data_IF_032950621609
#
_entry.id   IF_032950621609
#
_cell.length_a   1.000
_cell.length_b   1.000
_cell.length_c   1.000
_cell.angle_alpha   90.00
_cell.angle_beta   90.00
_cell.angle_gamma   90.00
#
_symmetry.space_group_name_H-M   'P 1'
#
loop_
_entity.id
_entity.type
_entity.pdbx_description
1 polymer ?
#
# COMPACT_ATOMS: atom_id res chain seq x y z
N UNK A 1 -34.37 -16.23 -11.45
CA UNK A 1 -34.68 -14.99 -10.69
C UNK A 1 -33.64 -15.55 -9.76
N UNK A 2 -32.86 -13.97 -9.24
CA UNK A 2 -32.43 -13.79 -8.02
C UNK A 2 -33.53 -13.34 -6.68
N UNK A 3 -33.10 -13.28 -5.76
CA UNK A 3 -33.74 -12.73 -4.63
C UNK A 3 -33.08 -12.74 -3.15
N UNK A 4 -32.87 -12.13 -2.72
CA UNK A 4 -32.13 -11.60 -1.15
C UNK A 4 -32.53 -10.13 -0.63
N UNK A 5 -31.77 -10.43 0.91
CA UNK A 5 -32.40 -9.23 1.64
C UNK A 5 -31.64 -8.88 2.65
N UNK A 6 -30.35 -7.89 2.73
CA UNK A 6 -29.52 -7.57 3.59
C UNK A 6 -29.87 -6.33 4.51
N UNK A 7 -29.26 -6.10 5.19
CA UNK A 7 -28.82 -4.56 6.03
C UNK A 7 -28.05 -3.75 4.74
N UNK A 8 -28.76 -2.19 4.63
CA UNK A 8 -28.12 -1.78 3.58
C UNK A 8 -26.34 -1.41 3.80
N UNK A 9 -25.89 -1.35 5.39
CA UNK A 9 -24.54 -1.18 5.90
C UNK A 9 -23.41 -2.30 5.20
N UNK A 10 -24.00 -3.47 5.26
CA UNK A 10 -23.42 -4.79 4.65
C UNK A 10 -23.67 -4.56 3.40
N UNK A 11 -23.96 -4.37 2.42
CA UNK A 11 -24.40 -3.90 1.17
C UNK A 11 -23.49 -2.98 0.57
N UNK A 12 -23.84 -1.70 1.38
CA UNK A 12 -22.94 -0.73 0.98
C UNK A 12 -21.20 -0.94 1.27
N UNK A 13 -20.93 -1.36 2.37
CA UNK A 13 -19.26 -2.30 2.49
C UNK A 13 -18.78 -3.00 1.88
N UNK A 14 -19.01 -3.72 1.19
CA UNK A 14 -18.93 -4.83 0.27
C UNK A 14 -18.68 -4.19 -1.22
N UNK A 15 -19.60 -3.31 -1.52
CA UNK A 15 -19.52 -2.54 -3.11
C UNK A 15 -18.73 -1.69 -2.61
N UNK A 16 -18.33 -1.18 -1.51
CA UNK A 16 -17.33 -0.20 -1.68
C UNK A 16 -15.97 -0.86 -1.56
N UNK A 17 -15.35 -2.25 -1.03
CA UNK A 17 -14.55 -2.91 -0.89
C UNK A 17 -14.58 -3.22 -2.38
N UNK A 18 -15.20 -4.14 -2.75
CA UNK A 18 -15.01 -4.82 -4.34
C UNK A 18 -14.87 -4.02 -5.39
N UNK A 19 -15.46 -3.04 -5.29
CA UNK A 19 -15.40 -1.99 -6.25
C UNK A 19 -13.97 -1.65 -6.60
N UNK A 20 -13.17 -1.75 -5.94
CA UNK A 20 -11.47 -1.15 -5.87
C UNK A 20 -10.83 -2.36 -6.75
N UNK A 21 -11.45 -3.09 -7.11
CA UNK A 21 -11.05 -4.34 -7.94
C UNK A 21 -11.65 -4.07 -9.61
N UNK A 22 -12.82 -3.25 -9.65
CA UNK A 22 -13.57 -3.22 -11.21
C UNK A 22 -12.60 -2.22 -11.79
N UNK A 23 -12.57 -2.96 -13.24
CA UNK A 23 -11.90 -1.99 -14.32
C UNK A 23 -12.24 -1.11 -14.48
N UNK A 24 -11.91 0.49 -14.93
CA UNK A 24 -12.41 1.68 -15.35
C UNK A 24 -12.58 1.76 -16.88
N UNK A 25 -12.28 0.70 -17.67
CA UNK A 25 -12.43 0.74 -19.17
C UNK A 25 -11.63 -1.10 -19.60
N UNK A 26 -12.80 -1.73 -19.98
CA UNK A 26 -12.26 -3.21 -20.31
C UNK A 26 -13.08 -3.34 -21.55
N UNK A 27 -12.05 -4.41 -22.57
CA UNK A 27 -12.79 -5.22 -23.75
C UNK A 27 -13.83 -6.24 -23.62
N UNK A 28 -14.38 -6.65 -21.81
CA UNK A 28 -15.01 -7.66 -21.66
C UNK A 28 -15.90 -6.72 -20.78
N UNK A 29 -17.02 -5.74 -20.96
CA UNK A 29 -18.14 -4.85 -20.74
C UNK A 29 -18.23 -5.57 -18.78
N UNK A 30 -18.50 -7.06 -18.87
CA UNK A 30 -18.66 -7.44 -17.51
C UNK A 30 -17.85 -7.04 -16.26
N UNK A 31 -16.17 -6.83 -16.34
CA UNK A 31 -15.16 -6.27 -15.81
C UNK A 31 -15.52 -4.74 -15.13
N UNK A 32 -16.43 -4.44 -16.17
CA UNK A 32 -16.43 -2.48 -15.36
C UNK A 32 -17.94 -2.74 -14.16
N UNK A 33 -18.21 -4.12 -13.72
CA UNK A 33 -19.13 -4.27 -12.97
C UNK A 33 -18.92 -5.32 -12.07
N UNK A 34 -19.72 -5.21 -11.13
CA UNK A 34 -19.78 -6.46 -10.01
C UNK A 34 -20.40 -7.36 -10.04
N UNK A 35 -19.69 -8.69 -10.04
CA UNK A 35 -20.57 -9.89 -10.15
C UNK A 35 -21.58 -10.13 -8.60
N UNK A 36 -22.59 -10.07 -8.76
CA UNK A 36 -23.68 -10.54 -7.44
C UNK A 36 -23.47 -12.21 -7.71
N UNK A 37 -23.11 -12.70 -6.71
CA UNK A 37 -23.45 -14.71 -6.73
C UNK A 37 -24.57 -14.55 -5.64
N UNK A 38 -25.85 -15.43 -5.57
CA UNK A 38 -26.99 -15.40 -4.59
C UNK A 38 -26.36 -16.89 -4.41
N UNK A 39 -25.90 -17.75 -3.69
CA UNK A 39 -26.40 -19.23 -3.22
C UNK A 39 -26.84 -19.02 -1.54
N UNK A 40 -26.03 -20.22 -0.96
CA UNK A 40 -26.17 -20.10 0.96
C UNK A 40 -25.82 -19.27 1.17
N UNK A 41 -24.78 -18.12 0.41
CA UNK A 41 -24.98 -17.30 1.13
C UNK A 41 -24.59 -15.93 -0.07
N UNK A 42 -24.51 -14.10 -0.02
CA UNK A 42 -24.60 -13.77 -0.68
C UNK A 42 -22.41 -13.33 -0.90
N UNK A 43 -22.41 -13.19 -2.29
CA UNK A 43 -20.81 -13.22 -2.46
C UNK A 43 -21.22 -11.97 -3.38
N UNK A 44 -20.15 -10.33 -3.34
CA UNK A 44 -19.84 -9.81 -4.31
C UNK A 44 -19.12 -9.48 -4.59
N UNK A 45 -18.42 -9.48 -5.88
CA UNK A 45 -17.02 -9.74 -6.50
C UNK A 45 -16.79 -8.50 -7.87
N UNK A 46 -15.45 -7.88 -7.14
CA UNK A 46 -14.81 -7.14 -8.44
C UNK A 46 -13.78 -7.72 -9.00
N UNK A 47 -13.57 -7.88 -10.46
CA UNK A 47 -12.02 -8.44 -11.20
C UNK A 47 -11.68 -7.21 -12.35
N UNK A 48 -10.41 -7.20 -12.23
CA UNK A 48 -10.08 -6.14 -13.73
C UNK A 48 -8.82 -7.05 -14.11
N UNK A 49 -8.72 -8.41 -13.99
CA UNK A 49 -7.91 -9.14 -14.86
C UNK A 49 -5.91 -9.27 -14.34
N UNK A 50 -6.03 -8.14 -13.12
CA UNK A 50 -5.11 -8.22 -12.41
C UNK A 50 -4.84 -8.66 -10.69
N UNK A 51 -6.27 -7.62 -10.47
CA UNK A 51 -6.66 -7.91 -8.82
C UNK A 51 -7.95 -7.98 -9.19
N UNK A 52 -8.06 -9.37 -8.10
CA UNK A 52 -9.44 -9.66 -7.90
C UNK A 52 -10.16 -9.37 -6.65
N UNK A 53 -10.96 -8.90 -6.06
CA UNK A 53 -11.97 -9.08 -4.72
C UNK A 53 -13.20 -9.35 -4.36
N UNK A 54 -13.19 -10.26 -3.51
CA UNK A 54 -14.51 -10.63 -3.47
C UNK A 54 -15.11 -10.50 -1.55
N UNK A 55 -15.58 -10.66 -1.69
CA UNK A 55 -16.37 -10.54 -0.35
C UNK A 55 -17.80 -11.27 0.48
N UNK A 56 -18.00 -12.10 1.43
CA UNK A 56 -19.39 -11.90 1.39
C UNK A 56 -19.97 -11.49 2.74
N UNK A 57 -21.43 -11.18 2.43
CA UNK A 57 -22.31 -10.11 2.90
C UNK A 57 -23.27 -11.41 3.62
N UNK A 58 -23.44 -10.21 5.08
CA UNK A 58 -24.70 -11.09 5.43
C UNK A 58 -25.88 -10.80 5.01
N UNK A 59 -26.93 -11.87 4.29
CA UNK A 59 -28.23 -11.71 3.51
C UNK A 59 -28.76 -12.82 3.82
N UNK A 60 -29.97 -12.46 3.80
CA UNK A 60 -31.24 -13.31 3.34
C UNK A 60 -31.48 -13.38 2.25
N UNK A 61 -30.47 -14.86 2.08
CA UNK A 61 -31.15 -15.52 0.35
C UNK A 61 -32.12 -16.37 -0.01
N UNK A 62 -32.95 -15.62 -0.75
CA UNK A 62 -34.94 -16.59 -1.04
C UNK A 62 -34.41 -17.31 -2.05
N UNK A 63 -33.84 -16.71 -2.92
CA UNK A 63 -33.74 -17.16 -4.53
C UNK A 63 -32.30 -17.03 -4.82
N UNK A 64 -31.35 -17.94 -5.32
CA UNK A 64 -29.60 -18.13 -6.04
C UNK A 64 -29.96 -17.62 -7.39
N UNK A 65 -28.96 -16.99 -7.92
CA UNK A 65 -28.08 -16.75 -9.28
C UNK A 65 -27.20 -15.92 -9.53
N UNK A 66 -26.67 -15.30 -10.37
CA UNK A 66 -25.52 -14.80 -10.99
C UNK A 66 -26.12 -13.75 -12.05
N UNK A 67 -25.55 -12.03 -11.17
CA UNK A 67 -25.79 -11.23 -12.10
C UNK A 67 -24.90 -9.87 -12.44
N UNK A 68 -24.43 -9.11 -13.21
CA UNK A 68 -23.56 -8.50 -12.45
C UNK A 68 -24.17 -7.00 -12.68
N UNK A 69 -23.50 -6.11 -12.00
CA UNK A 69 -24.40 -4.72 -12.09
C UNK A 69 -23.09 -3.62 -12.02
N UNK A 70 -23.38 -2.54 -13.18
CA UNK A 70 -22.27 -1.57 -13.40
C UNK A 70 -22.08 -0.80 -11.56
N UNK A 71 -20.22 -1.14 -11.43
CA UNK A 71 -20.33 -0.92 -9.88
C UNK A 71 -20.57 0.34 -9.30
N UNK A 72 -20.59 1.57 -10.29
CA UNK A 72 -20.32 3.02 -9.65
C UNK A 72 -22.05 3.23 -9.78
N UNK A 73 -22.89 3.01 -10.54
CA UNK A 73 -24.51 3.22 -10.58
C UNK A 73 -24.70 2.75 -9.49
N UNK A 74 -24.85 1.30 -9.34
CA UNK A 74 -25.10 0.54 -8.28
C UNK A 74 -24.62 0.93 -7.05
N UNK A 75 -23.47 1.18 -6.33
CA UNK A 75 -22.83 2.05 -5.42
C UNK A 75 -23.30 3.09 -5.07
N UNK A 76 -23.59 3.94 -6.19
CA UNK A 76 -23.96 5.22 -6.04
C UNK A 76 -25.80 5.13 -5.26
N UNK A 77 -26.63 4.37 -5.80
CA UNK A 77 -27.88 3.43 -5.84
C UNK A 77 -28.20 3.37 -4.10
N UNK A 78 -27.05 2.37 -3.71
CA UNK A 78 -26.88 2.15 -2.34
C UNK A 78 -26.41 2.87 -1.25
N UNK A 79 -25.70 3.95 -1.78
CA UNK A 79 -25.05 4.75 -0.99
C UNK A 79 -26.46 6.01 -0.69
N UNK A 80 -27.30 6.44 -1.47
CA UNK A 80 -28.21 7.31 -1.10
C UNK A 80 -29.88 6.32 -1.14
N UNK A 81 -29.61 5.06 -0.54
CA UNK A 81 -30.94 4.28 0.20
C UNK A 81 -30.88 4.87 1.40
N UNK A 82 -32.01 4.59 2.17
CA UNK A 82 -32.50 4.98 3.88
C UNK A 82 -31.52 3.98 4.36
N UNK A 83 -30.81 4.38 5.37
CA UNK A 83 -30.72 3.08 6.39
C UNK A 83 -31.25 1.90 6.84
N UNK A 84 -31.76 1.09 6.04
CA UNK A 84 -32.84 -0.03 6.78
C UNK A 84 -32.27 -1.08 5.74
N UNK A 85 -33.30 -1.94 5.35
CA UNK A 85 -33.25 -3.13 5.05
C UNK A 85 -33.69 -3.24 3.57
N UNK A 86 -32.63 -3.26 2.53
CA UNK A 86 -32.20 -3.48 0.70
C UNK A 86 -33.21 -4.78 0.99
N UNK A 87 -33.92 -4.69 -0.15
CA UNK A 87 -34.75 -5.89 -0.98
C UNK A 87 -34.49 -5.97 -2.31
N UNK A 88 -33.90 -6.59 -2.94
CA UNK A 88 -33.37 -6.85 -4.47
C UNK A 88 -33.86 -8.48 -4.85
N UNK A 89 -34.32 -7.96 -6.49
CA UNK A 89 -34.91 -9.08 -6.89
C UNK A 89 -34.27 -8.95 -8.66
N UNK A 90 -34.03 -9.85 -9.13
CA UNK A 90 -33.65 -9.50 -10.82
C UNK A 90 -34.65 -11.22 -11.09
N UNK A 91 -34.95 -10.76 -12.28
CA UNK A 91 -35.63 -11.22 -13.19
C UNK A 91 -34.66 -11.98 -14.35
N UNK A 92 -35.51 -13.02 -15.20
CA UNK A 92 -34.59 -14.08 -16.43
C UNK A 92 -34.47 -13.04 -17.44
N UNK A 93 -34.55 -11.68 -17.89
CA UNK A 93 -34.83 -10.30 -18.68
C UNK A 93 -33.29 -9.22 -17.69
N UNK A 94 -32.51 -9.99 -16.42
CA UNK A 94 -31.90 -8.98 -16.04
C UNK A 94 -32.63 -7.74 -15.61
N UNK A 95 -33.67 -7.66 -15.42
CA UNK A 95 -33.89 -6.06 -15.12
C UNK A 95 -34.09 -6.67 -13.28
N UNK A 96 -33.06 -5.74 -12.96
CA UNK A 96 -32.84 -5.49 -10.76
C UNK A 96 -33.54 -4.82 -10.48
N UNK A 97 -34.71 -4.93 -9.42
CA UNK A 97 -35.56 -4.16 -8.84
C UNK A 97 -34.84 -4.22 -6.99
N UNK A 98 -34.63 -2.76 -7.19
CA UNK A 98 -34.08 -2.21 -5.48
C UNK A 98 -34.86 -1.87 -5.10
N UNK A 99 -34.86 -2.00 -3.42
CA UNK A 99 -36.10 -1.27 -2.90
C UNK A 99 -35.60 -1.41 -1.37
N UNK A 100 -35.74 -0.25 -0.61
CA UNK A 100 -35.48 0.32 0.72
C UNK A 100 -36.79 0.93 0.93
N UNK A 101 -37.53 0.83 2.22
CA UNK A 101 -38.63 1.85 2.35
C UNK A 101 -39.59 1.84 1.10
N UNK A 102 -40.02 3.60 1.16
CA UNK A 102 -40.91 3.91 -0.03
C UNK A 102 -39.79 4.37 -1.42
N UNK A 103 -38.10 3.97 -1.26
CA UNK A 103 -37.11 4.18 -2.12
C UNK A 103 -37.19 2.71 -3.08
N UNK A 104 -37.54 3.23 -4.40
CA UNK A 104 -37.17 1.65 -5.71
C UNK A 104 -36.14 2.11 -6.50
N UNK A 105 -35.67 1.31 -6.90
CA UNK A 105 -35.00 1.43 -8.39
C UNK A 105 -35.51 0.41 -9.53
N UNK A 106 -35.35 0.53 -10.55
CA UNK A 106 -35.51 -0.76 -11.60
C UNK A 106 -34.27 -0.16 -12.70
N UNK A 107 -33.22 -1.34 -12.64
CA UNK A 107 -31.87 -0.90 -13.27
C UNK A 107 -31.51 -2.18 -14.15
N UNK A 108 -31.22 -2.43 -15.05
CA UNK A 108 -30.40 -3.30 -16.21
C UNK A 108 -29.22 -3.75 -15.73
N UNK A 109 -28.97 -5.22 -15.22
CA UNK A 109 -28.21 -5.69 -15.63
C UNK A 109 -27.40 -6.06 -17.10
N UNK A 110 -26.25 -7.10 -16.23
CA UNK A 110 -25.65 -7.59 -17.33
C UNK A 110 -25.53 -9.45 -17.17
N UNK A 111 -25.37 -10.39 -18.13
CA UNK A 111 -25.33 -11.91 -17.64
C UNK A 111 -23.59 -12.30 -17.08
N UNK A 112 -23.87 -12.60 -16.10
CA UNK A 112 -22.35 -13.33 -15.61
C UNK A 112 -21.94 -14.44 -16.49
N UNK A 113 -22.45 -14.88 -17.56
CA UNK A 113 -21.76 -16.09 -18.12
C UNK A 113 -20.23 -15.37 -19.03
N UNK A 114 -19.97 -14.03 -19.42
CA UNK A 114 -18.66 -13.44 -19.59
C UNK A 114 -18.13 -13.26 -18.01
N UNK A 115 -18.15 -13.06 -17.05
CA UNK A 115 -17.63 -12.71 -16.10
C UNK A 115 -16.82 -13.60 -15.59
N UNK A 116 -15.00 -13.31 -15.58
CA UNK A 116 -13.92 -14.53 -16.03
C UNK A 116 -14.42 -14.74 -14.06
N UNK A 117 -13.97 -16.00 -13.87
CA UNK A 117 -13.43 -16.58 -12.64
C UNK A 117 -12.40 -15.89 -12.10
N UNK A 118 -12.44 -15.47 -10.26
CA UNK A 118 -11.15 -15.34 -9.54
C UNK A 118 -10.72 -16.24 -9.89
N UNK A 119 -9.22 -16.08 -10.09
CA UNK A 119 -8.15 -17.02 -10.11
C UNK A 119 -7.98 -17.99 -8.60
N UNK A 120 -7.71 -19.60 -8.72
CA UNK A 120 -7.63 -20.23 -7.23
C UNK A 120 -6.03 -20.16 -6.72
N UNK A 121 -5.61 -20.11 -5.26
CA UNK A 121 -5.06 -19.98 -4.69
C UNK A 121 -4.74 -21.53 -4.48
N UNK A 122 -3.63 -22.15 -5.12
CA UNK A 122 -3.02 -23.52 -4.26
C UNK A 122 -2.36 -23.17 -2.83
N UNK A 123 -2.49 -23.75 -1.93
CA UNK A 123 -2.15 -23.40 -0.53
C UNK A 123 -0.36 -24.21 -0.54
N UNK A 124 0.63 -23.52 -1.09
CA UNK A 124 1.84 -24.09 -0.94
C UNK A 124 2.41 -23.35 0.38
N UNK A 125 2.42 -21.80 0.71
CA UNK A 125 2.74 -20.97 1.85
C UNK A 125 1.57 -20.13 2.44
N UNK A 126 1.96 -20.23 3.38
CA UNK A 126 0.87 -18.94 4.33
C UNK A 126 1.41 -18.49 5.53
N UNK A 127 1.32 -16.89 5.80
CA UNK A 127 2.06 -16.42 6.84
C UNK A 127 0.65 -15.91 7.74
N UNK A 128 0.39 -15.80 8.38
CA UNK A 128 -0.68 -14.64 9.69
C UNK A 128 -0.07 -13.74 10.29
N UNK A 129 -0.48 -12.71 10.39
CA UNK A 129 -0.25 -11.54 11.40
C UNK A 129 -1.41 -10.31 11.52
N UNK A 130 -1.93 -9.75 12.24
CA UNK A 130 -2.46 -8.86 12.56
C UNK A 130 -2.59 -8.00 11.68
N UNK A 131 -3.81 -7.74 11.62
CA UNK A 131 -4.24 -6.52 10.11
C UNK A 131 -3.26 -5.08 10.52
N UNK A 132 -3.59 -4.58 11.67
CA UNK A 132 -3.28 -3.33 11.95
C UNK A 132 -1.27 -3.36 11.99
N UNK A 133 -0.78 -4.44 12.28
CA UNK A 133 0.91 -4.77 11.56
C UNK A 133 0.73 -4.73 10.07
N UNK A 134 -0.02 -5.49 9.49
CA UNK A 134 0.10 -5.62 7.80
C UNK A 134 -0.10 -3.77 7.28
N UNK A 135 -1.03 -3.40 7.99
CA UNK A 135 -1.37 -1.73 7.37
C UNK A 135 -0.47 -1.16 7.92
N UNK A 136 0.28 -1.18 8.72
CA UNK A 136 1.85 -0.18 9.07
C UNK A 136 2.99 -0.62 8.50
N UNK A 137 3.14 -1.76 7.86
CA UNK A 137 4.25 -1.88 7.24
C UNK A 137 3.77 -1.74 5.94
N UNK A 138 2.78 -2.07 5.18
CA UNK A 138 2.52 -1.21 4.03
C UNK A 138 2.59 0.35 4.17
N UNK A 139 2.05 0.71 4.97
CA UNK A 139 2.31 2.46 5.36
C UNK A 139 3.71 2.43 5.52
N UNK A 140 4.17 2.51 6.01
CA UNK A 140 5.90 2.45 6.33
C UNK A 140 6.58 1.70 5.07
N UNK A 141 6.22 1.26 4.00
CA UNK A 141 7.34 0.88 2.73
C UNK A 141 6.81 1.40 1.59
N UNK A 142 5.65 1.58 1.37
CA UNK A 142 5.24 1.39 0.05
C UNK A 142 5.73 3.16 -0.86
N UNK A 143 5.78 3.76 -0.09
CA UNK A 143 6.44 5.19 -0.52
C UNK A 143 7.80 4.69 -1.04
N UNK A 144 8.56 4.11 -1.04
CA UNK A 144 9.14 3.79 -1.69
C UNK A 144 9.40 2.46 -2.90
N UNK A 145 8.30 2.41 -3.39
CA UNK A 145 7.60 1.56 -4.47
C UNK A 145 7.68 2.47 -5.40
N UNK A 146 8.53 2.01 -6.68
CA UNK A 146 9.01 2.50 -7.99
C UNK A 146 7.64 2.78 -8.78
N UNK A 147 7.43 3.65 -9.27
CA UNK A 147 6.46 3.96 -10.05
C UNK A 147 7.38 3.80 -12.00
N UNK A 148 8.57 3.32 -12.21
CA UNK A 148 9.02 3.14 -13.26
C UNK A 148 8.97 1.48 -13.61
N UNK A 149 8.19 1.46 -14.81
CA UNK A 149 7.77 0.54 -15.20
C UNK A 149 8.74 -0.44 -16.13
N UNK A 150 10.16 0.28 -16.24
CA UNK A 150 11.09 -0.50 -17.19
C UNK A 150 11.90 -1.75 -16.20
N UNK A 151 11.50 -1.75 -14.47
CA UNK A 151 11.91 -2.59 -14.21
C UNK A 151 10.39 -2.77 -13.32
N UNK A 152 9.66 -3.79 -13.34
CA UNK A 152 8.33 -4.26 -12.83
C UNK A 152 8.66 -4.42 -11.90
N UNK A 153 9.85 -5.62 -11.21
CA UNK A 153 9.86 -5.96 -9.90
C UNK A 153 9.70 -5.27 -9.10
N UNK A 154 10.33 -3.94 -9.42
CA UNK A 154 10.34 -2.75 -8.65
C UNK A 154 9.17 -1.82 -8.17
N UNK A 155 8.10 -2.08 -9.10
CA UNK A 155 6.44 -1.55 -9.14
C UNK A 155 5.98 -2.31 -7.91
N UNK A 156 6.39 -3.08 -7.03
CA UNK A 156 6.22 -3.68 -5.88
C UNK A 156 6.47 -3.57 -4.64
N UNK A 157 6.83 -4.51 -3.41
CA UNK A 157 6.97 -4.70 -2.68
C UNK A 157 7.65 -6.38 -2.47
N UNK A 158 8.76 -6.88 -1.86
CA UNK A 158 9.39 -7.92 -1.71
C UNK A 158 8.76 -7.95 -0.37
N UNK A 159 8.50 -9.41 0.01
CA UNK A 159 7.58 -10.05 1.16
C UNK A 159 8.80 -10.99 1.21
N UNK A 160 10.33 -10.99 2.37
CA UNK A 160 10.89 -12.16 2.51
C UNK A 160 10.52 -12.33 3.88
N UNK A 161 10.12 -13.62 3.94
CA UNK A 161 9.82 -14.31 5.08
C UNK A 161 10.44 -15.81 5.10
N UNK A 162 11.18 -15.39 6.57
CA UNK A 162 11.95 -16.40 7.44
C UNK A 162 11.99 -16.50 8.86
N UNK A 163 12.22 -17.35 9.76
CA UNK A 163 12.69 -17.54 10.79
C UNK A 163 11.35 -16.85 11.56
N UNK A 164 10.17 -17.14 11.41
CA UNK A 164 8.83 -16.54 11.96
C UNK A 164 8.86 -14.87 12.11
N UNK A 165 9.38 -14.11 11.08
CA UNK A 165 9.55 -12.87 10.64
C UNK A 165 9.12 -12.29 8.90
N UNK A 166 8.27 -11.89 9.38
CA UNK A 166 8.32 -10.84 7.32
C UNK A 166 9.28 -9.60 7.09
N UNK A 167 10.34 -9.87 6.31
CA UNK A 167 10.76 -8.29 6.09
C UNK A 167 9.89 -7.99 4.64
N UNK A 168 9.49 -6.75 4.84
CA UNK A 168 9.35 -5.94 3.62
C UNK A 168 10.04 -4.98 3.13
N UNK A 169 10.18 -4.99 1.82
CA UNK A 169 11.34 -3.98 1.34
C UNK A 169 10.34 -3.36 -0.11
N UNK A 170 11.07 -2.57 -0.35
CA UNK A 170 10.77 -1.43 -1.53
C UNK A 170 11.34 -0.44 -2.16
N UNK A 171 12.12 0.12 -2.98
CA UNK A 171 12.98 0.31 -3.81
C UNK A 171 12.60 1.21 -4.83
N UNK A 172 13.14 2.20 -5.54
CA UNK A 172 13.13 2.58 -6.70
C UNK A 172 14.08 3.57 -7.45
N UNK A 173 15.61 2.95 -6.74
CA UNK A 173 16.72 3.07 -7.22
C UNK A 173 17.43 4.33 -6.65
N UNK A 174 16.79 5.10 -6.13
CA UNK A 174 16.80 6.33 -5.35
C UNK A 174 17.06 6.17 -4.09
N UNK A 175 16.08 5.43 -3.36
CA UNK A 175 15.67 4.74 -2.15
C UNK A 175 15.55 3.30 -1.69
N UNK A 176 15.20 3.48 -0.65
CA UNK A 176 15.04 1.64 -0.29
C UNK A 176 14.11 2.19 1.40
N UNK A 177 13.00 1.78 1.14
CA UNK A 177 12.10 1.43 2.60
C UNK A 177 12.35 -0.41 2.85
N UNK A 178 12.41 -0.35 4.39
CA UNK A 178 12.86 -1.49 4.96
C UNK A 178 11.56 -1.55 6.29
N UNK A 179 11.02 -2.64 6.59
CA UNK A 179 10.20 -2.84 7.44
C UNK A 179 10.31 -4.15 7.99
N UNK A 180 10.55 -4.65 9.35
CA UNK A 180 10.05 -6.64 9.96
C UNK A 180 9.08 -6.39 11.15
N UNK A 181 8.55 -7.46 11.21
CA UNK A 181 7.91 -7.75 12.22
C UNK A 181 7.81 -8.94 12.30
N UNK A 182 7.31 -9.49 13.45
CA UNK A 182 7.23 -11.27 13.43
C UNK A 182 6.25 -11.50 13.21
N UNK A 183 5.83 -12.51 12.86
CA UNK A 183 4.42 -13.54 12.38
C UNK A 183 3.74 -14.19 13.30
N UNK A 184 2.35 -13.89 13.41
CA UNK A 184 1.90 -15.16 14.59
C UNK A 184 1.67 -16.49 14.14
N UNK A 185 1.71 -16.60 12.46
CA UNK A 185 1.97 -17.84 12.11
C UNK A 185 2.74 -18.09 10.82
N UNK A 186 3.73 -19.21 10.57
CA UNK A 186 4.36 -19.36 9.72
C UNK A 186 4.12 -21.09 8.85
N UNK A 187 3.59 -21.07 7.57
CA UNK A 187 3.57 -22.70 7.06
C UNK A 187 4.03 -22.65 5.78
N UNK A 188 4.60 -23.62 5.44
CA UNK A 188 5.41 -24.44 3.98
C UNK A 188 7.09 -23.31 4.47
N UNK A 189 7.52 -23.04 5.34
CA UNK A 189 8.91 -22.68 5.50
C UNK A 189 9.22 -21.36 5.34
N UNK A 190 10.32 -21.41 4.67
CA UNK A 190 10.94 -19.50 4.49
C UNK A 190 10.81 -19.71 2.83
N UNK A 191 9.67 -18.60 2.67
CA UNK A 191 9.70 -17.86 1.37
C UNK A 191 9.70 -16.43 0.82
N UNK A 192 10.01 -16.13 -0.66
CA UNK A 192 9.75 -14.42 -1.09
C UNK A 192 8.93 -14.82 -1.90
N UNK A 193 8.31 -13.20 -2.37
CA UNK A 193 7.43 -12.93 -3.11
C UNK A 193 7.30 -11.88 -3.51
N UNK A 194 7.14 -11.08 -4.46
CA UNK A 194 6.47 -9.23 -4.97
C UNK A 194 5.37 -8.84 -4.95
N UNK A 195 4.69 -8.34 -4.17
CA UNK A 195 3.64 -8.33 -4.18
C UNK A 195 3.37 -6.42 -4.78
N UNK A 196 2.23 -6.47 -5.99
CA UNK A 196 2.18 -5.10 -6.79
C UNK A 196 2.11 -4.27 -6.17
N UNK A 197 2.24 -2.67 -5.94
CA UNK A 197 2.22 -2.36 -5.12
C UNK A 197 0.68 -1.26 -5.50
N UNK A 198 0.21 -1.61 -6.24
CA UNK A 198 -1.24 -1.28 -6.37
C UNK A 198 -2.52 -2.12 -5.80
N UNK A 199 -2.30 -3.24 -5.57
CA UNK A 199 -2.45 -4.68 -4.73
C UNK A 199 -2.25 -3.93 -3.13
N UNK A 200 -1.08 -3.92 -2.81
CA UNK A 200 -1.01 -3.44 -1.33
C UNK A 200 -1.54 -2.07 -0.93
N UNK A 201 -2.20 -1.05 -1.90
CA UNK A 201 -2.92 -0.47 -1.79
C UNK A 201 -4.60 -0.37 -1.23
N UNK A 202 -4.55 -1.65 -1.88
CA UNK A 202 -5.55 -1.92 -1.26
C UNK A 202 -5.89 -2.74 -0.08
N UNK A 203 -5.07 -3.55 0.16
CA UNK A 203 -4.79 -4.61 1.37
C UNK A 203 -4.51 -3.61 2.60
N UNK A 204 -3.88 -2.47 2.34
CA UNK A 204 -3.76 -1.20 2.92
C UNK A 204 -4.97 -0.90 3.61
N UNK A 205 -5.85 -0.95 2.56
CA UNK A 205 -7.46 0.21 2.67
C UNK A 205 -8.24 -0.81 3.30
N UNK A 206 -7.97 -2.20 3.31
CA UNK A 206 -9.25 -3.32 3.42
C UNK A 206 -8.86 -3.57 5.19
N UNK A 207 -7.80 -3.94 5.23
CA UNK A 207 -6.98 -3.99 6.78
C UNK A 207 -7.68 -2.83 7.50
N UNK A 208 -8.20 -3.65 9.03
CA UNK A 208 -8.76 -2.64 9.77
C UNK A 208 -7.22 -2.33 10.84
N UNK A 209 -7.64 -1.00 11.58
CA UNK A 209 -6.37 -1.38 13.02
C UNK A 209 -7.03 -1.70 14.02
N UNK A 210 -7.13 -3.12 13.91
CA UNK A 210 -7.84 -3.91 14.26
C UNK A 210 -6.52 -5.42 15.27
N UNK A 211 -6.51 -6.25 16.27
CA UNK A 211 -5.45 -7.53 16.37
C UNK A 211 -6.33 -8.49 15.79
N UNK A 212 -7.63 -8.48 14.47
CA UNK A 212 -8.09 -9.90 14.01
C UNK A 212 -6.25 -9.87 12.97
N UNK A 213 -6.67 -11.57 12.33
CA UNK A 213 -5.52 -12.20 11.72
C UNK A 213 -6.16 -11.40 9.97
N UNK A 214 -5.00 -11.36 9.08
CA UNK A 214 -5.30 -11.71 7.87
C UNK A 214 -3.78 -12.82 7.38
N UNK A 215 -4.28 -13.61 6.96
CA UNK A 215 -3.78 -14.99 6.36
C UNK A 215 -3.27 -14.33 4.85
N UNK A 216 -2.06 -14.43 4.35
CA UNK A 216 -1.30 -14.53 3.46
C UNK A 216 -0.77 -15.81 2.31
N UNK A 217 -1.49 -16.02 1.23
CA UNK A 217 -1.24 -17.23 1.12
C UNK A 217 -0.33 -17.12 -0.76
N UNK A 218 0.77 -17.42 -0.49
CA UNK A 218 1.22 -17.90 -1.93
C UNK A 218 1.04 -19.11 -2.75
N UNK A 219 0.65 -18.65 -3.83
CA UNK A 219 0.15 -19.96 -4.87
C UNK A 219 1.42 -19.45 -5.84
N UNK A 220 1.59 -20.16 -6.95
CA UNK A 220 2.57 -20.10 -8.40
C UNK A 220 2.60 -19.04 -8.41
N UNK A 221 1.62 -18.38 -8.92
CA UNK A 221 1.42 -17.17 -9.76
C UNK A 221 0.66 -15.68 -9.01
N UNK A 222 -0.29 -16.13 -8.30
CA UNK A 222 -1.00 -15.32 -7.15
C UNK A 222 -0.54 -15.47 -6.01
N UNK A 223 -1.26 -14.14 -5.13
CA UNK A 223 -1.23 -13.97 -4.04
C UNK A 223 -2.40 -13.99 -3.46
N UNK A 224 -2.79 -14.79 -2.35
CA UNK A 224 -4.17 -14.41 -1.71
C UNK A 224 -4.22 -13.44 -0.22
N UNK A 225 -4.93 -12.49 0.07
CA UNK A 225 -4.87 -11.96 1.45
C UNK A 225 -6.52 -12.46 1.76
N UNK A 226 -6.34 -13.08 3.05
CA UNK A 226 -7.90 -13.55 3.45
C UNK A 226 -7.97 -12.03 4.43
N UNK A 227 -8.61 -11.49 4.96
CA UNK A 227 -9.18 -10.07 5.25
C UNK A 227 -10.61 -10.62 6.57
N UNK A 228 -10.68 -11.02 7.03
CA UNK A 228 -12.11 -11.32 7.58
C UNK A 228 -13.03 -11.87 6.36
N UNK A 229 -14.26 -11.24 5.94
CA UNK A 229 -14.86 -11.70 4.74
C UNK A 229 -14.50 -11.56 3.80
N UNK A 230 -13.57 -11.28 3.83
CA UNK A 230 -12.77 -10.44 2.10
C UNK A 230 -11.32 -10.87 1.99
N UNK A 231 -11.55 -11.70 0.46
CA UNK A 231 -10.47 -12.17 0.12
C UNK A 231 -10.22 -11.53 -0.89
N UNK A 232 -8.76 -10.92 -1.42
CA UNK A 232 -7.98 -10.07 -2.05
C UNK A 232 -7.15 -10.87 -2.83
N UNK A 233 -7.05 -11.17 -4.59
CA UNK A 233 -6.20 -11.61 -4.94
C UNK A 233 -5.83 -11.13 -6.02
N UNK A 234 -4.25 -11.55 -6.00
CA UNK A 234 -3.41 -10.47 -7.06
C UNK A 234 -2.42 -11.33 -7.79
N UNK A 235 -2.02 -11.14 -8.93
CA UNK A 235 -0.77 -11.85 -9.43
C UNK A 235 0.29 -10.85 -8.99
N UNK A 236 1.22 -12.13 -8.76
CA UNK A 236 2.79 -11.45 -8.09
C UNK A 236 3.70 -11.29 -9.09
N UNK A 237 4.52 -10.04 -8.98
CA UNK A 237 5.52 -9.38 -9.52
C UNK A 237 6.81 -10.97 -10.10
N UNK A 238 6.71 -11.10 -11.16
CA UNK A 238 7.85 -12.18 -11.68
C UNK A 238 9.26 -11.33 -11.83
N UNK A 239 10.71 -11.59 -11.61
CA UNK A 239 11.78 -11.06 -11.47
C UNK A 239 12.55 -11.24 -10.55
N UNK A 240 13.94 -10.80 -10.63
CA UNK A 240 14.74 -10.76 -9.06
C UNK A 240 14.77 -9.73 -8.66
N UNK A 241 14.24 -9.54 -7.01
CA UNK A 241 14.51 -8.73 -6.30
C UNK A 241 15.81 -7.79 -6.32
N UNK A 242 16.22 -6.66 -6.15
CA UNK A 242 17.38 -6.09 -5.54
C UNK A 242 17.95 -6.68 -4.04
N UNK A 243 19.39 -7.58 -4.17
CA UNK A 243 19.77 -8.05 -2.98
C UNK A 243 19.92 -6.94 -1.60
N UNK A 244 19.04 -6.70 -1.18
CA UNK A 244 18.94 -5.14 0.02
C UNK A 244 19.88 -5.52 1.06
N UNK A 245 20.40 -7.11 1.12
CA UNK A 245 21.37 -7.08 2.34
C UNK A 245 22.72 -6.78 2.27
N UNK A 246 23.15 -6.76 0.95
CA UNK A 246 24.20 -6.35 0.50
C UNK A 246 24.20 -4.42 -0.17
N UNK A 247 23.07 -4.04 -0.61
CA UNK A 247 23.06 -2.58 -1.03
C UNK A 247 23.34 -1.77 0.23
N UNK A 248 22.75 -2.64 1.75
CA UNK A 248 22.46 -1.06 3.04
C UNK A 248 24.04 -1.23 2.87
N UNK A 249 24.61 0.34 3.33
CA UNK A 249 25.93 -0.11 4.31
C UNK A 249 25.69 0.09 5.30
N UNK A 250 27.14 -1.26 5.76
CA UNK A 250 27.27 -1.68 7.22
C UNK A 250 28.10 -1.15 8.28
N UNK A 251 28.63 -0.06 7.70
CA UNK A 251 29.66 0.78 8.92
C UNK A 251 29.73 2.23 8.07
N UNK A 252 28.82 3.25 9.24
CA UNK A 252 28.39 4.54 8.95
C UNK A 252 28.58 5.51 10.24
N UNK A 253 30.43 5.51 10.44
CA UNK A 253 30.57 6.32 11.35
C UNK A 253 30.26 7.46 11.93
N UNK A 254 29.39 8.42 11.07
CA UNK A 254 29.00 9.42 11.68
C UNK A 254 27.20 8.91 11.49
N UNK A 255 26.50 9.87 13.22
CA UNK A 255 25.65 9.28 13.79
C UNK A 255 24.84 10.45 14.59
N UNK A 256 23.72 10.69 13.99
CA UNK A 256 22.68 11.80 14.18
C UNK A 256 21.94 11.58 14.74
N UNK A 257 21.13 12.24 15.78
CA UNK A 257 20.01 11.85 16.65
C UNK A 257 19.15 13.15 16.72
N UNK A 258 17.91 13.12 15.70
CA UNK A 258 17.02 14.20 15.57
C UNK A 258 15.89 14.02 15.81
N UNK A 259 14.71 14.94 16.14
CA UNK A 259 13.59 15.05 16.73
C UNK A 259 12.79 14.78 14.93
N UNK A 260 12.10 13.99 14.80
CA UNK A 260 11.75 13.31 13.48
C UNK A 260 10.86 14.91 12.94
N UNK A 261 10.04 15.28 13.71
CA UNK A 261 9.11 16.60 13.61
C UNK A 261 9.95 17.82 13.16
N UNK A 262 10.82 17.92 13.86
CA UNK A 262 11.85 19.27 13.87
C UNK A 262 12.42 19.33 12.57
N UNK A 263 13.38 17.94 11.83
CA UNK A 263 14.03 17.59 10.73
C UNK A 263 13.00 17.81 10.00
N UNK A 264 11.35 17.58 9.58
CA UNK A 264 11.25 17.41 8.45
C UNK A 264 10.68 19.31 8.06
N UNK A 265 10.02 19.82 9.45
CA UNK A 265 9.62 20.96 9.38
C UNK A 265 10.79 22.08 8.72
N UNK A 266 11.74 21.73 9.48
CA UNK A 266 13.27 22.24 8.78
C UNK A 266 13.37 22.55 7.15
N UNK A 267 13.44 20.98 6.90
CA UNK A 267 13.59 20.75 5.53
C UNK A 267 12.34 20.86 4.60
N UNK A 268 11.04 21.50 5.26
CA UNK A 268 9.68 21.67 4.34
C UNK A 268 9.98 23.27 4.04
N UNK A 269 10.72 24.30 5.33
CA UNK A 269 10.84 25.49 5.00
C UNK A 269 12.21 25.61 3.87
N UNK A 270 13.06 25.17 4.25
CA UNK A 270 14.12 25.20 2.94
C UNK A 270 13.92 24.41 1.73
N UNK A 271 13.12 23.98 1.48
CA UNK A 271 12.50 23.52 0.18
C UNK A 271 11.22 24.09 -0.76
N UNK A 272 10.80 25.43 -0.16
CA UNK A 272 10.14 26.15 -0.35
C UNK A 272 10.78 27.16 -1.60
N UNK A 273 11.43 27.25 -1.56
CA UNK A 273 12.79 27.67 -2.69
C UNK A 273 12.81 26.86 -4.46
N UNK A 274 12.66 25.30 -3.56
CA UNK A 274 12.78 24.39 -4.67
C UNK A 274 11.79 24.26 -5.64
N UNK A 275 11.56 24.17 -6.84
CA UNK A 275 10.56 23.90 -7.93
C UNK A 275 11.00 22.46 -8.17
N UNK A 276 9.75 21.61 -8.81
CA UNK A 276 9.55 20.36 -9.24
C UNK A 276 10.76 20.43 -11.22
N UNK A 277 10.59 21.37 -11.45
CA UNK A 277 11.62 21.98 -12.99
C UNK A 277 13.32 21.74 -12.37
N UNK A 278 13.39 22.01 -11.19
CA UNK A 278 14.85 22.76 -11.01
C UNK A 278 15.54 21.87 -10.26
N UNK A 279 15.09 20.46 -9.55
CA UNK A 279 15.29 19.51 -9.00
C UNK A 279 16.90 19.85 -8.39
N UNK A 280 16.60 21.31 -7.36
CA UNK A 280 18.09 21.40 -7.00
C UNK A 280 18.22 20.51 -5.49
N UNK A 281 19.23 19.76 -5.28
CA UNK A 281 19.19 19.47 -3.85
C UNK A 281 19.22 20.39 -2.90
N UNK A 282 19.00 19.85 -1.44
CA UNK A 282 18.12 20.29 -0.13
C UNK A 282 19.80 19.76 -0.03
N UNK A 283 20.97 21.22 0.95
CA UNK A 283 22.31 20.68 1.22
C UNK A 283 21.76 20.95 2.50
N UNK A 284 22.64 19.50 3.28
CA UNK A 284 22.36 19.26 4.33
C UNK A 284 24.06 18.78 5.15
N UNK A 285 24.34 19.93 6.05
CA UNK A 285 25.71 20.00 6.65
C UNK A 285 25.58 19.65 8.34
N UNK A 286 25.69 18.60 8.22
CA UNK A 286 25.80 17.85 9.36
C UNK A 286 27.16 18.15 10.41
N UNK A 287 26.61 18.59 11.67
CA UNK A 287 27.49 19.30 12.63
C UNK A 287 27.37 17.92 13.97
N UNK A 288 27.89 18.51 15.25
CA UNK A 288 28.00 17.50 16.68
C UNK A 288 26.34 18.11 17.07
N UNK A 289 26.01 19.45 17.16
CA UNK A 289 24.46 19.76 17.76
C UNK A 289 24.16 20.52 16.93
N UNK A 290 23.84 20.19 15.47
CA UNK A 290 22.67 21.04 14.51
C UNK A 290 23.20 20.13 13.19
N UNK A 291 22.42 20.40 12.25
CA UNK A 291 22.17 20.14 10.60
C UNK A 291 21.75 21.39 10.01
N UNK A 292 22.77 22.19 9.34
CA UNK A 292 22.40 23.13 8.64
C UNK A 292 21.88 22.91 7.36
N UNK A 293 20.50 23.69 7.04
CA UNK A 293 19.73 23.21 6.20
C UNK A 293 20.06 24.01 4.52
N UNK A 294 20.11 24.07 3.58
CA UNK A 294 20.41 25.22 2.62
C UNK A 294 19.70 24.50 1.26
N UNK A 295 19.18 25.62 0.31
CA UNK A 295 18.68 25.03 -0.56
C UNK A 295 19.58 26.72 -1.84
N UNK A 296 19.37 26.28 -3.27
CA UNK A 296 19.62 27.70 -4.11
C UNK A 296 19.37 27.21 -5.09
N UNK A 297 18.50 28.35 -5.38
CA UNK A 297 18.17 28.17 -6.97
C UNK A 297 17.58 29.33 -7.76
N UNK A 298 17.11 29.60 -9.06
CA UNK A 298 17.00 30.60 -9.54
C UNK A 298 16.00 31.63 -8.68
N UNK A 299 15.05 30.87 -8.36
CA UNK A 299 13.62 32.00 -7.70
C UNK A 299 14.41 32.17 -5.88
N UNK A 300 15.57 32.10 -5.81
CA UNK A 300 15.79 32.05 -4.15
C UNK A 300 16.57 31.23 -3.48
N UNK A 301 17.29 31.96 -2.34
CA UNK A 301 17.94 31.43 -1.41
C UNK A 301 17.35 30.92 -0.21
N UNK A 302 17.53 29.55 0.62
CA UNK A 302 16.95 29.47 1.67
C UNK A 302 18.09 28.95 2.78
N UNK A 303 18.01 29.36 4.33
CA UNK A 303 18.66 28.68 4.90
C UNK A 303 17.68 28.33 6.44
N UNK A 304 18.17 27.20 7.03
CA UNK A 304 17.71 26.77 8.41
C UNK A 304 18.26 26.15 9.46
N UNK A 305 17.88 25.93 11.13
CA UNK A 305 19.15 25.26 11.08
C UNK A 305 18.54 24.22 12.16
N UNK A 306 18.53 22.92 12.18
CA UNK A 306 17.81 21.25 12.95
C UNK A 306 18.47 21.62 13.88
N UNK A 307 18.35 21.68 15.59
CA UNK A 307 19.07 21.03 16.21
C UNK A 307 18.50 19.65 16.32
N UNK A 308 19.99 19.00 16.81
CA UNK A 308 20.50 17.70 16.81
C UNK A 308 21.50 17.24 17.49
N UNK A 309 21.60 16.06 17.97
CA UNK A 309 22.66 15.05 18.96
C UNK A 309 23.57 14.37 18.51
N UNK A 310 24.88 14.44 18.22
CA UNK A 310 25.61 13.23 17.38
C UNK A 310 26.92 13.25 17.66
N UNK A 311 27.78 12.37 16.87
CA UNK A 311 28.83 12.32 16.98
C UNK A 311 29.22 11.96 15.57
N UNK A 312 30.94 12.07 15.36
CA UNK A 312 31.62 12.39 14.12
C UNK A 312 31.93 13.10 13.36
N UNK A 313 32.70 13.01 12.39
CA UNK A 313 33.18 14.82 11.41
C UNK A 313 32.15 15.36 11.20
N UNK A 314 32.39 16.54 10.81
CA UNK A 314 31.65 17.56 10.21
C UNK A 314 31.48 17.14 8.56
N UNK A 315 30.03 17.10 8.26
CA UNK A 315 29.69 16.26 7.00
C UNK A 315 28.55 17.05 6.09
N UNK A 316 29.20 17.41 4.25
CA UNK A 316 27.78 18.27 3.80
C UNK A 316 27.64 16.77 3.07
N UNK A 317 26.53 17.05 2.77
CA UNK A 317 25.33 16.17 2.09
C UNK A 317 24.26 16.73 1.40
N UNK A 318 24.32 16.31 0.11
CA UNK A 318 22.89 16.71 -1.07
C UNK A 318 21.80 15.83 -0.94
N UNK A 319 20.61 16.10 -0.88
CA UNK A 319 19.79 15.01 -1.06
C UNK A 319 18.52 15.80 -1.82
N UNK A 320 17.41 15.08 -2.34
CA UNK A 320 16.30 15.29 -3.01
C UNK A 320 15.88 15.06 -1.81
N UNK A 321 15.22 16.32 -2.09
CA UNK A 321 14.33 16.65 -0.75
C UNK A 321 13.20 15.85 -0.20
N UNK A 322 12.13 16.31 -1.56
CA UNK A 322 11.09 15.31 -1.50
C UNK A 322 11.60 13.41 -0.71
N UNK A 323 12.45 13.06 -1.35
CA UNK A 323 12.94 11.84 -0.76
C UNK A 323 13.51 11.50 0.56
N UNK A 324 14.18 12.33 1.22
CA UNK A 324 14.49 12.75 2.42
C UNK A 324 13.25 12.74 3.25
N UNK A 325 12.37 14.01 2.76
CA UNK A 325 11.04 14.37 3.90
C UNK A 325 10.16 13.25 3.74
N UNK A 326 9.91 12.34 2.68
CA UNK A 326 9.17 10.99 2.67
C UNK A 326 9.89 9.82 3.51
N UNK A 327 11.12 9.77 3.74
CA UNK A 327 11.45 8.90 4.36
C UNK A 327 11.55 9.03 5.96
N UNK A 328 11.44 10.31 6.32
CA UNK A 328 11.23 10.90 7.57
C UNK A 328 9.89 10.97 8.13
N UNK A 329 9.30 11.53 7.18
CA UNK A 329 7.41 11.12 7.49
C UNK A 329 6.73 9.95 7.46
N UNK A 330 7.42 8.75 6.77
CA UNK A 330 7.09 7.43 7.00
C UNK A 330 7.77 6.68 8.59
N UNK A 331 8.90 7.12 9.29
CA UNK A 331 9.15 6.53 10.65
C UNK A 331 8.53 6.84 11.29
N UNK A 332 8.12 5.72 11.78
CA UNK A 332 7.58 5.47 12.91
C UNK A 332 8.11 6.02 14.71
N UNK A 333 8.58 6.83 14.63
CA UNK A 333 9.30 7.15 15.98
C UNK A 333 9.47 8.93 15.72
N UNK A 334 9.63 9.00 16.72
CA UNK A 334 9.09 11.01 17.14
C UNK A 334 10.66 11.38 16.85
N UNK A 335 11.95 9.65 17.19
CA UNK A 335 13.34 10.66 17.00
C UNK A 335 13.72 9.53 16.19
N UNK A 336 14.72 10.00 15.28
CA UNK A 336 15.39 9.03 13.95
C UNK A 336 16.84 9.44 14.34
N UNK A 337 17.61 8.24 14.54
CA UNK A 337 18.91 8.47 14.06
C UNK A 337 19.46 7.88 12.44
N UNK A 338 20.26 8.99 12.38
CA UNK A 338 21.03 9.33 11.13
C UNK A 338 22.06 8.60 10.79
N UNK A 339 22.50 8.01 10.00
CA UNK A 339 23.59 7.17 9.92
C UNK A 339 24.30 7.47 8.71
N UNK A 340 25.90 8.10 8.59
CA UNK A 340 26.07 8.97 7.39
C UNK A 340 27.51 8.40 7.18
N UNK A 341 28.31 8.69 6.37
CA UNK A 341 29.92 8.10 6.09
C UNK A 341 29.89 8.93 5.31
N UNK A 342 29.90 9.41 4.02
CA UNK A 342 30.81 10.03 3.61
C UNK A 342 29.75 11.39 2.40
N UNK A 343 29.86 12.67 1.70
CA UNK A 343 29.20 12.92 0.98
C UNK A 343 28.31 12.82 -0.07
N UNK A 344 28.97 10.97 -0.82
CA UNK A 344 28.38 10.41 -1.71
C UNK A 344 27.75 8.89 -1.67
N UNK A 345 28.03 8.81 -0.58
CA UNK A 345 27.17 7.69 0.56
C UNK A 345 25.80 7.75 0.98
N UNK A 346 25.12 6.65 1.25
CA UNK A 346 23.71 6.92 1.08
C UNK A 346 23.58 7.01 2.85
N UNK A 347 22.13 7.92 3.36
CA UNK A 347 22.10 8.40 4.44
C UNK A 347 21.33 6.83 4.68
N UNK A 348 21.02 6.24 5.97
CA UNK A 348 20.48 5.56 7.06
C UNK A 348 19.88 6.23 8.10
N UNK A 349 18.37 5.72 7.43
CA UNK A 349 17.86 6.16 8.65
C UNK A 349 16.99 5.20 9.71
N UNK A 350 17.28 4.99 10.73
CA UNK A 350 16.51 4.00 11.82
C UNK A 350 16.60 4.56 13.04
N UNK A 351 15.81 3.32 13.95
CA UNK A 351 15.41 3.90 15.17
C UNK A 351 15.95 4.03 15.96
N UNK A 352 16.24 5.22 17.46
CA UNK A 352 16.90 5.64 17.95
C UNK A 352 17.15 4.49 18.90
N UNK A 353 16.51 3.83 19.69
CA UNK A 353 16.24 2.34 20.80
C UNK A 353 15.29 1.62 20.16
N UNK A 354 15.07 0.06 20.81
CA UNK A 354 15.13 -0.83 20.15
C UNK A 354 15.43 -1.72 19.09
N UNK A 355 14.61 -2.46 18.99
CA UNK A 355 14.94 -3.66 17.48
C UNK A 355 14.70 -2.88 16.31
N UNK A 356 15.72 -2.87 15.48
CA UNK A 356 15.99 -1.92 13.78
C UNK A 356 15.14 -3.01 13.45
N UNK A 357 13.52 -2.35 13.86
CA UNK A 357 12.28 -2.98 12.83
C UNK A 357 12.17 -1.91 11.59
N UNK A 358 12.89 -1.20 11.96
CA UNK A 358 13.08 0.08 10.08
C UNK A 358 14.35 0.06 9.96
N UNK A 359 14.31 0.47 8.44
CA UNK A 359 15.39 1.09 8.22
C UNK A 359 15.03 1.89 6.91
N UNK A 360 15.54 3.02 6.42
CA UNK A 360 15.32 4.05 5.21
C UNK A 360 16.82 4.18 4.57
N UNK A 361 16.76 3.87 3.76
CA UNK A 361 18.06 4.28 2.72
C UNK A 361 17.90 5.29 1.89
N UNK A 362 18.57 7.12 1.69
CA UNK A 362 18.12 7.58 0.92
C UNK A 362 19.49 7.81 0.05
N UNK A 363 19.86 8.15 -1.23
CA UNK A 363 21.01 8.31 -2.08
C UNK A 363 21.14 9.70 -2.21
N UNK A 364 22.76 10.07 -1.93
CA UNK A 364 22.88 11.41 -1.99
C UNK A 364 22.74 12.01 -3.31
N UNK A 365 22.48 13.34 -3.82
CA UNK A 365 22.81 14.43 -4.87
C UNK A 365 24.11 14.28 -5.05
N UNK A 366 25.14 14.68 -6.07
CA UNK A 366 26.36 15.43 -5.75
C UNK A 366 26.21 16.31 -5.99
N UNK A 367 26.81 17.19 -5.19
CA UNK A 367 26.62 18.41 -4.64
C UNK A 367 27.64 19.31 -5.90
N UNK A 368 27.47 19.63 -6.74
CA UNK A 368 28.33 21.02 -7.89
C UNK A 368 29.24 21.15 -7.03
N UNK A 369 30.60 21.71 -6.88
CA UNK A 369 31.15 22.38 -5.67
C UNK A 369 31.34 23.96 -6.42
N UNK A 370 31.03 24.66 -5.24
CA UNK A 370 30.78 26.27 -5.31
C UNK A 370 32.23 26.38 -6.38
N UNK A 371 32.12 26.86 -7.62
CA UNK A 371 33.00 28.10 -8.47
C UNK A 371 33.11 29.10 -7.37
#
# INVERSE_FOLDING_TARGET
>A
MIKFSCEKVFLQNAIAVTSRAVAQKSSIPALEGLLIHADQQLTISGYNMQTGIRTNVFANVVEGGDIVLNARLFGDIIRRMPDDMITFTADEKMMVHVSCGDADFDILGLSAADYPDLPEVEDEYAVSMQQKVLRSMIEEVAFAVSTNESRPVHTGALFDIADMSLSMVAVDGFRLAFRREKLEKLEGGAFSFVCPGSALSEVKSICGDTEDLVTVTLGKRHILFEIGDTQLICRRLEGEFLDHKNAIPRKNPIQIVAETKALIESIDRVSVVISDKLKSPVRCLFDHDKVMLSAKTGNGEAKDVCRVSGDGDKLEIGFNNRYLMEALRYAPADKVKIELNTGVSPAIIVPVEGEENFLYMVLPVRLKSAE
#
